data_IF_067937435878
#
_entry.id   IF_067937435878
#
_cell.length_a   1.000
_cell.length_b   1.000
_cell.length_c   1.000
_cell.angle_alpha   90.00
_cell.angle_beta   90.00
_cell.angle_gamma   90.00
#
_symmetry.space_group_name_H-M   'P 1'
#
loop_
_entity.id
_entity.type
_entity.pdbx_description
1 polymer ?
#
# COMPACT_ATOMS: atom_id res chain seq x y z
N UNK A 1 -17.07 -21.51 -21.58
CA UNK A 1 -16.62 -22.23 -20.50
C UNK A 1 -15.64 -22.05 -20.19
N UNK A 2 -14.25 -22.73 -20.94
CA UNK A 2 -12.82 -23.01 -20.45
C UNK A 2 -12.25 -21.75 -20.71
N UNK A 3 -12.53 -20.58 -21.80
CA UNK A 3 -12.12 -19.58 -21.73
C UNK A 3 -12.70 -18.60 -20.73
N UNK A 4 -13.36 -18.32 -19.69
CA UNK A 4 -13.72 -17.88 -18.45
C UNK A 4 -12.75 -18.40 -17.11
N UNK A 5 -12.25 -19.74 -17.20
CA UNK A 5 -11.48 -20.25 -16.47
C UNK A 5 -9.93 -19.37 -16.39
N UNK A 6 -9.40 -19.27 -17.80
CA UNK A 6 -8.28 -18.22 -18.20
C UNK A 6 -8.34 -17.10 -18.33
N UNK A 7 -9.57 -16.60 -18.29
CA UNK A 7 -9.32 -15.01 -18.08
C UNK A 7 -9.94 -14.74 -16.40
N UNK A 8 -9.49 -16.00 -15.75
CA UNK A 8 -9.71 -16.04 -13.91
C UNK A 8 -8.22 -15.74 -13.89
N UNK A 9 -7.47 -16.82 -14.55
CA UNK A 9 -6.52 -16.89 -13.62
C UNK A 9 -5.32 -16.11 -14.12
N UNK A 10 -5.34 -15.10 -15.30
CA UNK A 10 -4.81 -14.13 -15.64
C UNK A 10 -4.96 -12.57 -14.43
N UNK A 11 -6.24 -12.73 -13.79
CA UNK A 11 -6.99 -11.35 -13.40
C UNK A 11 -6.12 -10.79 -12.04
N UNK A 12 -5.23 -10.37 -11.89
CA UNK A 12 -4.93 -9.53 -10.65
C UNK A 12 -6.15 -9.14 -9.44
N UNK A 13 -5.53 -10.14 -8.14
CA UNK A 13 -6.71 -10.43 -7.35
C UNK A 13 -6.57 -9.01 -6.72
N UNK A 14 -8.36 -8.60 -6.50
CA UNK A 14 -8.87 -7.16 -5.98
C UNK A 14 -9.20 -7.08 -4.69
N UNK A 15 -8.46 -8.23 -4.01
CA UNK A 15 -7.98 -8.36 -2.09
C UNK A 15 -6.90 -9.11 -2.18
N UNK A 16 -6.36 -7.97 -1.04
CA UNK A 16 -4.93 -8.88 -0.50
C UNK A 16 -5.66 -10.10 0.61
N UNK A 17 -4.81 -10.80 0.48
CA UNK A 17 -4.35 -12.15 1.61
C UNK A 17 -3.79 -12.02 2.23
N UNK A 18 -3.74 -11.83 3.17
CA UNK A 18 -2.36 -11.64 4.30
C UNK A 18 -2.56 -13.42 4.95
N UNK A 19 -1.76 -14.14 5.10
CA UNK A 19 -1.52 -15.43 5.99
C UNK A 19 -2.68 -16.09 5.55
N UNK A 20 -3.50 -16.00 4.31
CA UNK A 20 -4.51 -17.03 4.05
C UNK A 20 -5.87 -17.12 4.85
N UNK A 21 -5.87 -15.38 5.61
CA UNK A 21 -6.98 -15.37 6.62
C UNK A 21 -7.38 -13.81 6.70
N UNK A 22 -6.66 -12.89 6.33
CA UNK A 22 -6.91 -11.48 6.18
C UNK A 22 -7.22 -11.12 5.14
N UNK A 23 -8.37 -10.57 5.10
CA UNK A 23 -8.63 -10.39 3.57
C UNK A 23 -8.60 -8.79 3.47
N UNK A 24 -7.81 -8.23 2.39
CA UNK A 24 -8.40 -6.64 2.57
C UNK A 24 -8.74 -6.14 1.44
N UNK A 25 -9.82 -5.60 1.57
CA UNK A 25 -10.25 -4.68 -0.34
C UNK A 25 -9.80 -3.55 -0.40
N UNK A 26 -10.02 -3.10 -1.51
CA UNK A 26 -9.89 -1.32 -1.76
C UNK A 26 -10.35 -0.37 -0.61
N UNK A 27 -11.65 -1.12 -0.60
CA UNK A 27 -13.23 -0.16 0.08
C UNK A 27 -12.67 -0.05 1.40
N UNK A 28 -12.15 -1.19 1.97
CA UNK A 28 -11.76 -0.91 3.53
C UNK A 28 -10.72 0.27 3.64
N UNK A 29 -9.40 0.09 2.48
CA UNK A 29 -8.49 0.58 2.60
C UNK A 29 -8.72 2.03 2.66
N UNK A 30 -10.08 2.81 1.42
CA UNK A 30 -10.39 3.55 1.52
C UNK A 30 -11.08 4.06 2.68
N UNK A 31 -11.90 3.44 3.46
CA UNK A 31 -12.31 3.90 4.61
C UNK A 31 -11.78 4.46 6.16
N UNK A 32 -10.80 3.40 5.59
CA UNK A 32 -9.58 3.52 6.72
C UNK A 32 -8.48 5.16 6.60
N UNK A 33 -8.57 5.53 5.72
CA UNK A 33 -8.02 6.84 4.86
C UNK A 33 -8.71 8.00 5.53
N UNK A 34 -10.44 7.64 4.56
CA UNK A 34 -11.46 8.51 5.35
C UNK A 34 -11.18 8.90 6.68
N UNK A 35 -11.27 7.78 7.75
CA UNK A 35 -11.32 7.86 8.92
C UNK A 35 -10.13 8.67 9.61
N UNK A 36 -9.07 8.35 9.12
CA UNK A 36 -7.67 8.90 9.79
C UNK A 36 -7.98 10.23 10.01
N UNK A 37 -8.67 11.01 8.83
CA UNK A 37 -8.57 12.64 8.83
C UNK A 37 -6.91 12.70 7.97
N UNK A 38 -5.94 11.97 6.95
CA UNK A 38 -5.10 12.57 6.63
C UNK A 38 -5.45 12.55 5.26
N UNK A 39 -4.68 13.61 5.20
CA UNK A 39 -5.42 14.24 3.68
C UNK A 39 -4.29 13.28 2.53
N UNK A 40 -4.72 12.24 1.42
CA UNK A 40 -4.19 11.58 1.21
C UNK A 40 -4.25 11.72 -0.33
N UNK A 41 -3.10 12.04 -1.13
CA UNK A 41 -3.57 12.27 -2.84
C UNK A 41 -3.94 11.02 -3.54
N UNK A 42 -2.82 10.06 -3.09
CA UNK A 42 -3.11 8.38 -3.82
C UNK A 42 -2.42 7.49 -3.12
N UNK A 43 -2.49 6.28 -3.06
CA UNK A 43 -2.20 5.34 -2.86
C UNK A 43 -1.68 3.67 -3.59
N UNK A 44 -1.13 2.92 -3.02
CA UNK A 44 -0.86 1.88 -3.84
C UNK A 44 -1.02 0.62 -2.36
N UNK A 45 -0.77 -0.38 -2.44
CA UNK A 45 -1.31 -1.74 -1.51
C UNK A 45 -1.26 -2.88 -2.32
N UNK A 46 -0.10 -3.64 -1.74
CA UNK A 46 0.12 -5.44 -1.80
C UNK A 46 0.39 -5.75 -0.85
N UNK A 47 0.87 -7.16 -1.01
CA UNK A 47 1.52 -8.08 -0.21
C UNK A 47 2.79 -8.21 -0.37
N UNK A 48 3.67 -7.66 0.79
CA UNK A 48 5.61 -8.46 0.32
C UNK A 48 5.68 -9.73 1.21
N UNK A 49 6.81 -9.63 1.54
CA UNK A 49 7.29 -10.99 2.25
C UNK A 49 8.66 -10.04 2.48
N UNK A 50 9.42 -10.92 3.62
CA UNK A 50 10.35 -10.43 4.20
C UNK A 50 11.46 -11.19 4.03
N UNK A 51 12.63 -10.80 4.08
CA UNK A 51 13.67 -11.23 3.63
C UNK A 51 14.42 -12.81 4.19
N UNK A 52 13.93 -12.31 5.45
CA UNK A 52 14.18 -13.37 6.04
C UNK A 52 13.43 -14.52 6.61
N UNK A 53 12.58 -15.08 6.19
CA UNK A 53 11.68 -15.93 6.45
C UNK A 53 10.63 -16.19 5.97
N UNK A 54 10.33 -15.05 5.05
CA UNK A 54 8.69 -15.08 3.77
C UNK A 54 7.73 -14.84 4.56
N UNK A 55 7.65 -14.12 5.45
CA UNK A 55 6.65 -13.77 6.23
C UNK A 55 5.65 -12.82 5.17
N UNK A 56 4.57 -13.10 5.31
CA UNK A 56 3.83 -11.71 4.45
C UNK A 56 3.76 -10.71 5.26
N UNK A 57 3.05 -9.61 4.69
CA UNK A 57 2.89 -8.41 5.23
C UNK A 57 1.97 -7.49 4.27
N UNK A 58 1.22 -6.31 4.85
CA UNK A 58 0.73 -5.31 3.83
C UNK A 58 1.63 -4.29 4.06
N UNK A 59 2.13 -3.57 2.42
CA UNK A 59 2.96 -2.74 2.08
C UNK A 59 2.12 -1.65 1.62
N UNK A 60 1.72 -0.31 2.03
CA UNK A 60 1.00 0.64 2.03
C UNK A 60 1.95 1.74 0.71
N UNK A 61 1.95 2.42 -0.21
CA UNK A 61 2.67 3.37 -0.60
C UNK A 61 1.74 4.52 -0.86
N UNK A 62 1.87 5.69 -0.06
CA UNK A 62 1.02 6.64 0.28
C UNK A 62 1.47 7.74 -0.38
N UNK A 63 0.60 8.80 -0.68
CA UNK A 63 1.28 10.33 -1.21
C UNK A 63 0.38 11.03 -0.28
N UNK A 64 0.63 11.84 0.39
CA UNK A 64 0.32 12.65 1.00
C UNK A 64 0.09 14.14 0.21
N UNK A 65 -1.06 14.97 0.38
CA UNK A 65 -1.55 16.26 -0.13
C UNK A 65 -0.50 17.56 0.68
N UNK A 66 -0.12 17.88 -0.48
CA UNK A 66 1.20 19.07 -0.41
C UNK A 66 0.71 19.95 0.94
N UNK A 67 -0.29 20.40 1.22
CA UNK A 67 -0.40 21.05 2.46
C UNK A 67 -0.43 20.34 3.50
N UNK A 68 -0.64 18.74 3.72
CA UNK A 68 -1.00 18.22 4.72
C UNK A 68 0.31 17.82 5.10
N UNK A 69 1.73 17.75 4.41
CA UNK A 69 3.00 17.01 5.38
C UNK A 69 3.84 18.49 5.87
N UNK A 70 3.72 18.36 6.84
CA UNK A 70 4.98 19.24 8.23
C UNK A 70 6.07 18.09 8.31
N UNK A 71 5.47 16.61 8.72
CA UNK A 71 6.17 15.48 9.12
C UNK A 71 6.38 14.40 8.39
N UNK A 72 6.62 13.96 7.41
CA UNK A 72 6.28 12.23 7.05
C UNK A 72 6.33 11.66 7.96
N UNK A 73 7.45 10.88 9.25
CA UNK A 73 7.08 10.17 9.98
C UNK A 73 6.16 9.87 10.96
N UNK A 74 5.59 10.80 11.39
CA UNK A 74 4.59 11.50 12.29
C UNK A 74 3.34 10.95 11.23
N UNK A 75 3.41 11.39 10.09
CA UNK A 75 1.88 11.28 9.52
C UNK A 75 1.48 9.48 8.94
N UNK A 76 3.04 8.88 8.81
CA UNK A 76 3.60 7.66 8.34
C UNK A 76 2.79 7.12 9.71
N UNK A 77 3.18 7.57 10.75
CA UNK A 77 3.00 6.66 12.33
C UNK A 77 1.44 6.49 12.76
N UNK A 78 0.60 8.00 12.18
CA UNK A 78 -0.77 8.18 12.65
C UNK A 78 -1.36 7.10 11.68
N UNK A 79 -1.02 7.31 10.42
CA UNK A 79 -1.84 6.63 9.35
C UNK A 79 -1.89 4.93 9.83
N UNK A 80 -0.31 4.38 10.24
CA UNK A 80 -0.18 2.82 10.43
C UNK A 80 -0.96 2.59 11.82
N UNK A 81 -1.49 3.60 12.78
CA UNK A 81 -1.91 3.05 13.68
C UNK A 81 -3.70 3.53 13.33
N UNK A 82 -4.11 4.08 12.60
CA UNK A 82 -5.12 4.17 12.38
C UNK A 82 -6.49 3.06 11.47
N UNK A 83 -4.78 2.58 10.89
CA UNK A 83 -5.23 1.06 9.96
C UNK A 83 -5.33 -0.21 11.19
N UNK A 84 -3.96 0.32 11.95
CA UNK A 84 -3.76 -1.09 12.85
C UNK A 84 -5.10 -1.38 13.87
N UNK A 85 -5.95 -0.16 14.18
CA UNK A 85 -7.29 -0.24 15.09
C UNK A 85 -8.39 -0.59 14.04
N UNK A 86 -8.24 -0.36 12.66
CA UNK A 86 -9.64 -0.25 11.66
C UNK A 86 -10.02 -1.76 11.78
N UNK A 87 -8.28 -2.49 11.47
CA UNK A 87 -8.20 -3.99 11.09
C UNK A 87 -8.91 -4.97 11.85
N UNK A 88 -8.19 -4.66 13.49
CA UNK A 88 -8.43 -5.28 14.95
C UNK A 88 -9.67 -4.99 14.94
N UNK A 89 -10.51 -3.84 14.60
CA UNK A 89 -11.98 -3.81 14.61
C UNK A 89 -12.99 -4.51 13.93
N UNK A 90 -12.74 -4.82 12.25
CA UNK A 90 -13.30 -5.51 11.55
C UNK A 90 -12.96 -6.57 11.55
N UNK A 91 -11.72 -7.03 11.65
CA UNK A 91 -11.23 -8.28 11.09
C UNK A 91 -10.32 -9.19 12.29
N UNK A 92 -11.42 -10.02 12.87
CA UNK A 92 -10.92 -10.51 14.33
C UNK A 92 -9.63 -11.46 14.27
N UNK A 93 -9.20 -12.42 13.20
CA UNK A 93 -8.28 -12.58 12.10
C UNK A 93 -6.81 -11.37 12.35
N UNK A 94 -7.04 -10.66 11.96
CA UNK A 94 -5.92 -9.41 11.69
C UNK A 94 -5.54 -9.32 13.46
N UNK A 95 -6.61 -9.46 14.01
CA UNK A 95 -6.21 -9.27 16.04
C UNK A 95 -4.78 -10.47 16.53
N UNK A 96 -5.09 -11.80 15.79
CA UNK A 96 -4.05 -12.43 16.17
C UNK A 96 -3.21 -12.43 14.95
N UNK A 97 -3.15 -11.69 13.71
CA UNK A 97 -2.34 -11.92 13.20
C UNK A 97 -0.62 -11.51 13.24
N UNK A 98 -0.79 -10.46 13.86
CA UNK A 98 0.84 -9.95 14.48
C UNK A 98 1.13 -11.08 15.30
N UNK A 99 0.45 -11.82 15.99
CA UNK A 99 0.79 -12.69 17.25
C UNK A 99 1.78 -13.81 16.34
N UNK A 100 0.75 -13.84 15.64
CA UNK A 100 1.16 -15.38 14.84
C UNK A 100 2.07 -15.75 13.89
N UNK A 101 1.98 -14.46 13.16
CA UNK A 101 3.36 -14.07 12.41
C UNK A 101 4.77 -13.34 13.12
N UNK A 102 4.77 -13.48 14.01
CA UNK A 102 5.71 -12.40 15.41
C UNK A 102 6.70 -11.31 15.11
N UNK A 103 5.35 -10.49 13.98
CA UNK A 103 5.72 -9.17 13.67
C UNK A 103 4.88 -8.56 13.34
N UNK A 104 4.76 -7.05 13.09
CA UNK A 104 3.99 -6.11 12.79
C UNK A 104 3.56 -6.43 11.19
N UNK A 105 2.40 -7.13 11.01
CA UNK A 105 1.94 -7.04 9.45
C UNK A 105 1.46 -5.89 8.45
N UNK A 106 1.83 -4.83 9.18
CA UNK A 106 1.72 -3.93 8.39
C UNK A 106 2.80 -2.67 8.18
N UNK A 107 3.46 -2.52 7.11
CA UNK A 107 4.37 -1.36 6.33
C UNK A 107 3.30 -0.06 5.68
N UNK A 108 4.19 1.06 6.26
CA UNK A 108 3.75 2.17 5.78
C UNK A 108 5.02 2.97 4.88
N UNK A 109 4.97 2.98 3.53
CA UNK A 109 6.13 3.92 3.01
C UNK A 109 5.50 5.35 2.55
N UNK A 110 5.84 6.13 2.97
CA UNK A 110 5.24 7.12 2.60
C UNK A 110 6.36 8.25 1.54
N UNK A 111 5.46 8.54 -0.12
CA UNK A 111 5.92 9.02 -0.60
C UNK A 111 5.85 10.33 -1.08
N UNK A 112 6.81 11.06 -1.59
CA UNK A 112 7.24 12.39 -1.81
C UNK A 112 5.14 12.70 -2.99
N UNK A 113 5.32 14.44 -2.46
CA UNK A 113 3.97 14.98 -3.61
C UNK A 113 4.33 14.97 -5.08
N UNK A 114 3.42 14.79 -6.11
CA UNK A 114 3.75 14.64 -7.48
C UNK A 114 4.20 13.38 -7.61
N UNK A 115 4.85 11.83 -6.78
CA UNK A 115 5.01 10.68 -7.15
C UNK A 115 4.05 9.97 -8.18
N UNK A 116 2.67 10.16 -7.93
CA UNK A 116 2.08 9.00 -8.78
C UNK A 116 1.67 9.55 -9.64
N UNK A 117 1.45 11.16 -10.26
CA UNK A 117 1.34 12.00 -11.19
C UNK A 117 3.03 11.88 -11.79
N UNK A 118 3.88 12.01 -11.90
CA UNK A 118 5.05 11.76 -12.29
C UNK A 118 5.02 10.30 -13.37
N UNK A 119 5.04 9.26 -12.36
CA UNK A 119 4.95 8.26 -12.47
C UNK A 119 3.73 7.63 -14.06
N UNK A 120 2.75 8.55 -13.47
CA UNK A 120 1.12 8.29 -14.71
C UNK A 120 2.14 8.97 -15.87
N UNK A 121 2.36 10.16 -15.82
CA UNK A 121 2.89 11.16 -16.98
C UNK A 121 3.93 10.41 -17.90
N UNK A 122 5.52 9.76 -17.15
CA UNK A 122 6.18 9.56 -17.96
C UNK A 122 6.12 7.90 -18.16
N UNK A 123 5.20 7.07 -17.78
CA UNK A 123 4.76 5.56 -18.06
C UNK A 123 3.80 5.91 -19.04
N UNK A 124 2.91 6.53 -19.09
CA UNK A 124 1.17 6.87 -19.69
C UNK A 124 1.23 5.39 -18.71
N UNK A 125 1.09 5.30 -17.91
CA UNK A 125 0.59 3.65 -17.05
C UNK A 125 0.02 4.52 -15.69
N UNK A 126 -1.27 4.06 -15.02
CA UNK A 126 -1.99 4.32 -13.56
C UNK A 126 -1.39 3.28 -13.09
N UNK A 127 -1.12 3.44 -11.82
CA UNK A 127 -0.97 2.74 -10.98
C UNK A 127 -1.98 1.93 -10.37
N UNK A 128 -2.51 0.38 -9.90
CA UNK A 128 -3.42 -0.15 -9.39
C UNK A 128 -3.40 0.19 -7.79
N UNK A 129 -4.58 0.21 -7.48
CA UNK A 129 -4.46 0.58 -5.73
C UNK A 129 -4.25 -0.35 -5.07
N UNK A 130 -4.61 -1.88 -5.59
CA UNK A 130 -4.39 -2.87 -5.07
C UNK A 130 -3.57 -3.75 -6.09
N UNK A 131 -2.82 -4.58 -5.31
CA UNK A 131 -1.85 -5.66 -5.96
C UNK A 131 -1.10 -4.64 -7.64
N UNK A 132 -0.75 -3.59 -6.91
CA UNK A 132 0.20 -3.35 -8.70
C UNK A 132 1.25 -4.40 -8.66
N UNK A 133 2.33 -4.58 -9.65
CA UNK A 133 2.92 -5.27 -9.91
C UNK A 133 4.14 -4.70 -9.30
N UNK A 134 5.33 -5.17 -8.83
CA UNK A 134 6.24 -5.22 -7.60
C UNK A 134 6.97 -4.10 -8.84
N UNK A 135 7.01 -4.62 -9.83
CA UNK A 135 7.93 -3.97 -10.66
C UNK A 135 7.74 -2.98 -11.38
N UNK A 136 6.47 -2.13 -11.22
CA UNK A 136 5.92 -0.99 -11.03
C UNK A 136 6.15 0.21 -10.18
N UNK A 137 5.94 -0.76 -8.92
CA UNK A 137 6.36 -0.18 -7.68
C UNK A 137 7.52 0.21 -7.84
N UNK A 138 8.54 -0.16 -7.94
CA UNK A 138 10.52 -0.55 -7.99
C UNK A 138 10.16 0.96 -9.05
N UNK A 139 10.31 0.86 -10.35
CA UNK A 139 9.73 1.89 -10.98
C UNK A 139 9.46 3.32 -10.45
N UNK A 140 8.42 3.23 -9.92
CA UNK A 140 8.17 4.88 -9.45
C UNK A 140 8.82 5.13 -8.06
N UNK A 141 10.00 4.74 -7.40
CA UNK A 141 9.99 4.36 -6.37
C UNK A 141 11.73 4.99 -6.93
N UNK A 142 12.22 4.22 -7.80
CA UNK A 142 13.44 4.90 -8.65
C UNK A 142 13.25 6.50 -9.33
N UNK A 143 11.91 7.09 -9.55
CA UNK A 143 11.77 7.97 -10.05
C UNK A 143 11.75 9.08 -9.61
N UNK A 144 11.14 8.54 -7.57
CA UNK A 144 11.12 9.51 -6.70
C UNK A 144 12.78 10.14 -6.24
N UNK A 145 13.29 8.46 -6.12
CA UNK A 145 15.10 8.84 -5.53
C UNK A 145 16.06 9.86 -6.40
N UNK A 146 15.28 9.83 -8.30
CA UNK A 146 16.01 10.28 -9.05
C UNK A 146 16.02 12.16 -9.01
N UNK A 147 14.29 12.09 -8.32
CA UNK A 147 13.69 13.51 -8.16
C UNK A 147 14.34 14.46 -6.86
N UNK A 148 14.53 13.48 -6.08
CA UNK A 148 15.05 13.65 -4.82
C UNK A 148 16.48 14.27 -5.09
N UNK A 149 17.37 13.39 -5.53
CA UNK A 149 18.82 13.55 -5.89
C UNK A 149 18.69 15.25 -6.61
N UNK A 150 17.67 15.20 -7.48
CA UNK A 150 18.27 16.39 -8.77
C UNK A 150 17.52 17.71 -8.07
N UNK A 151 16.41 17.37 -6.69
CA UNK A 151 16.13 18.83 -5.91
C UNK A 151 17.23 19.24 -4.68
N UNK A 152 18.14 18.29 -4.56
CA UNK A 152 19.47 18.92 -3.64
C UNK A 152 20.14 19.81 -4.13
N UNK A 153 20.40 20.46 -5.53
CA UNK A 153 20.89 20.78 -5.89
C UNK A 153 20.29 22.31 -6.14
#
# INVERSE_FOLDING_TARGET
MVQHRFEYIDRVPDIIDIAGFTRISENSIKNVISLSGIDVTDWAALKEFTEDRGRPYLHMYVELAPGCVVNRAVSRELLKEHLTIYFKYVDQDYHDLKRILGMDPLEITVLRCGTFASYREKTGKTLRHINPSIHDIQEMIKMQAAFDGHRRY
#
